data_IF_938802066759
#
_entry.id   IF_938802066759
#
_cell.length_a   1.000
_cell.length_b   1.000
_cell.length_c   1.000
_cell.angle_alpha   90.00
_cell.angle_beta   90.00
_cell.angle_gamma   90.00
#
_symmetry.space_group_name_H-M   'P 1'
#
loop_
_entity.id
_entity.type
_entity.pdbx_description
1 polymer ?
#
# COMPACT_ATOMS: atom_id res chain seq x y z
N UNK A 1 6.92 12.53 -10.59
CA UNK A 1 7.28 11.70 -9.45
C UNK A 1 8.58 11.40 -9.83
N UNK A 2 9.31 11.95 -8.28
CA UNK A 2 10.92 11.53 -8.34
C UNK A 2 11.13 10.26 -8.82
N UNK A 3 11.83 10.16 -9.77
CA UNK A 3 12.73 8.41 -10.37
C UNK A 3 12.79 7.81 -9.66
N UNK A 4 13.52 8.36 -8.07
CA UNK A 4 13.68 7.57 -6.77
C UNK A 4 13.04 7.02 -5.96
N UNK A 5 12.27 7.34 -6.00
CA UNK A 5 10.88 7.07 -4.90
C UNK A 5 10.77 5.60 -4.80
N UNK A 6 10.50 5.42 -3.82
CA UNK A 6 10.15 4.06 -3.24
C UNK A 6 8.99 2.93 -4.37
N UNK A 7 7.86 3.83 -4.44
CA UNK A 7 7.18 3.05 -5.99
C UNK A 7 7.47 3.23 -6.92
N UNK A 8 8.52 3.76 -7.66
CA UNK A 8 9.41 3.68 -8.45
C UNK A 8 10.14 2.93 -8.70
N UNK A 9 10.93 2.88 -7.83
CA UNK A 9 12.12 1.20 -7.88
C UNK A 9 11.56 0.62 -7.19
N UNK A 10 10.35 0.26 -6.82
CA UNK A 10 9.67 -1.12 -5.93
C UNK A 10 8.86 -1.63 -7.70
N UNK A 11 8.34 -0.89 -8.16
CA UNK A 11 8.13 -1.21 -9.68
C UNK A 11 8.73 -1.80 -11.01
N UNK A 12 10.06 -0.65 -10.59
CA UNK A 12 10.73 -1.21 -11.54
C UNK A 12 11.53 -2.79 -11.09
N UNK A 13 11.60 -3.16 -10.00
CA UNK A 13 11.89 -4.24 -9.34
C UNK A 13 13.51 -4.46 -8.64
N UNK A 14 13.97 -3.15 -8.72
CA UNK A 14 15.33 -2.40 -7.65
C UNK A 14 15.43 -2.27 -6.22
N UNK A 15 13.72 -2.58 -5.88
CA UNK A 15 13.94 -2.81 -4.22
C UNK A 15 12.65 -4.15 -4.18
N UNK A 16 12.43 -4.32 -2.71
CA UNK A 16 11.75 -5.55 -2.72
C UNK A 16 10.47 -4.36 -1.72
N UNK A 17 9.64 -4.99 -1.42
CA UNK A 17 8.35 -4.87 -0.73
C UNK A 17 8.42 -4.11 0.58
N UNK A 18 9.57 -5.30 1.64
CA UNK A 18 9.49 -4.66 3.02
C UNK A 18 10.85 -3.45 3.15
N UNK A 19 11.75 -3.49 1.93
CA UNK A 19 12.59 -2.39 1.62
C UNK A 19 11.71 -1.07 2.47
N UNK A 20 10.62 -0.86 2.08
CA UNK A 20 9.47 0.58 2.63
C UNK A 20 10.13 0.80 4.05
N UNK A 21 10.61 -0.16 4.82
CA UNK A 21 10.62 0.61 5.96
C UNK A 21 12.28 1.47 5.93
N UNK A 22 13.31 1.03 5.14
CA UNK A 22 14.61 1.81 4.89
C UNK A 22 14.33 3.31 4.22
N UNK A 23 13.13 3.05 3.62
CA UNK A 23 13.08 4.64 2.80
C UNK A 23 12.22 5.09 4.04
N UNK A 24 11.22 4.80 4.80
CA UNK A 24 10.77 5.47 6.09
C UNK A 24 11.58 6.18 6.89
N UNK A 25 13.08 5.01 7.16
CA UNK A 25 13.64 5.31 8.23
C UNK A 25 14.82 6.79 7.33
N UNK A 26 15.18 6.79 6.18
CA UNK A 26 16.08 7.91 5.50
C UNK A 26 15.24 8.88 5.29
N UNK A 27 13.58 9.05 4.86
CA UNK A 27 13.29 10.22 5.52
C UNK A 27 13.01 10.53 7.04
N UNK A 28 12.84 10.11 8.01
CA UNK A 28 12.89 10.57 9.48
C UNK A 28 14.26 10.89 9.49
N UNK A 29 15.35 10.22 8.63
CA UNK A 29 16.65 11.01 8.66
C UNK A 29 17.37 11.90 7.80
N UNK A 30 16.62 12.18 6.97
CA UNK A 30 16.25 13.82 5.82
C UNK A 30 15.84 14.93 6.59
N UNK A 31 16.26 15.95 5.93
CA UNK A 31 16.25 16.99 6.36
C UNK A 31 14.45 17.66 5.20
N UNK A 32 13.87 16.51 4.69
CA UNK A 32 13.05 16.59 3.09
C UNK A 32 11.89 17.46 3.73
N UNK A 33 11.47 18.16 3.28
CA UNK A 33 10.10 19.19 3.32
C UNK A 33 8.94 18.12 2.90
N UNK A 34 8.74 17.16 2.07
CA UNK A 34 8.19 16.44 1.30
C UNK A 34 7.47 15.19 2.78
N UNK A 35 5.76 15.43 3.13
CA UNK A 35 5.15 14.74 3.43
C UNK A 35 5.51 13.18 3.20
N UNK A 36 5.74 12.31 4.06
CA UNK A 36 6.33 11.12 4.25
C UNK A 36 5.51 10.14 2.87
N UNK A 37 4.33 10.84 2.43
CA UNK A 37 3.48 9.52 1.33
C UNK A 37 4.11 9.81 -0.50
N UNK A 38 4.35 11.67 0.21
CA UNK A 38 5.35 12.23 -1.35
C UNK A 38 6.22 11.65 -1.66
N UNK A 39 7.23 11.85 -0.59
CA UNK A 39 8.40 10.95 -0.51
C UNK A 39 8.82 9.64 -0.93
N UNK A 40 7.60 8.81 0.05
CA UNK A 40 7.64 7.24 -0.91
C UNK A 40 6.73 7.32 -2.49
N UNK A 41 6.47 8.54 -2.58
CA UNK A 41 5.84 8.32 -4.25
C UNK A 41 4.47 7.57 -4.26
N UNK A 42 3.56 7.77 -3.17
CA UNK A 42 2.56 7.14 -2.87
C UNK A 42 0.99 8.54 -2.36
N UNK A 43 -0.09 8.36 -3.43
CA UNK A 43 -0.53 8.76 -2.50
C UNK A 43 -1.11 8.89 -1.41
N UNK A 44 -2.11 9.93 -0.75
CA UNK A 44 -2.30 10.03 0.52
C UNK A 44 -3.48 8.92 0.89
N UNK A 45 -4.17 8.21 -0.30
CA UNK A 45 -4.82 7.30 0.11
C UNK A 45 -4.26 5.82 -0.13
N UNK A 46 -3.22 5.31 -0.47
CA UNK A 46 -2.67 4.60 -1.14
C UNK A 46 -1.23 4.24 0.96
N UNK A 47 -0.84 5.41 1.05
CA UNK A 47 -0.21 5.80 2.18
C UNK A 47 -1.38 5.30 3.37
N UNK A 48 -2.32 5.91 3.62
CA UNK A 48 -3.52 5.24 4.67
C UNK A 48 -3.99 3.96 4.24
N UNK A 49 -3.69 3.31 3.47
CA UNK A 49 -3.70 1.84 3.72
C UNK A 49 -3.04 0.63 3.81
N UNK A 50 -1.29 1.27 3.68
CA UNK A 50 -0.68 0.69 4.62
C UNK A 50 -0.34 0.93 5.59
N UNK A 51 -0.35 2.59 5.79
CA UNK A 51 -0.20 2.55 7.88
C UNK A 51 -1.84 1.85 8.62
N UNK A 52 -2.88 1.48 7.95
CA UNK A 52 -3.22 0.94 8.13
C UNK A 52 -2.87 -1.24 8.05
N UNK A 53 -2.55 -1.61 7.03
CA UNK A 53 -2.32 -2.94 6.91
C UNK A 53 -0.63 -2.49 6.29
N UNK A 54 0.08 -3.22 6.92
CA UNK A 54 1.16 -2.84 5.87
C UNK A 54 1.75 -4.19 4.96
N UNK A 55 0.84 -5.31 5.04
CA UNK A 55 0.63 -6.35 3.87
C UNK A 55 0.31 -5.57 2.58
N UNK A 56 -0.22 -4.39 2.66
CA UNK A 56 -1.30 -4.21 1.52
C UNK A 56 -0.51 -4.12 0.57
N UNK A 57 1.38 -3.32 0.74
CA UNK A 57 1.90 -2.74 0.18
C UNK A 57 2.31 -3.12 -1.13
N UNK A 58 1.80 -4.89 -1.08
CA UNK A 58 2.10 -5.68 -2.53
C UNK A 58 0.95 -5.56 -3.43
N UNK A 59 -0.91 -5.10 -3.10
CA UNK A 59 -1.64 -4.61 -3.23
C UNK A 59 -1.62 -3.04 -3.80
N UNK A 60 -0.92 -2.50 -3.36
CA UNK A 60 -0.76 -0.91 -3.74
C UNK A 60 0.26 -1.23 -5.02
N UNK A 61 1.05 -1.84 -5.05
CA UNK A 61 1.93 -1.82 -6.03
C UNK A 61 1.72 -3.08 -7.41
N UNK A 62 0.62 -3.44 -7.02
CA UNK A 62 -0.22 -4.44 -8.04
C UNK A 62 -1.08 -3.61 -8.72
N UNK A 63 -1.75 -2.70 -8.53
CA UNK A 63 -2.53 -1.68 -8.39
C UNK A 63 -2.12 -1.20 -9.38
N UNK A 64 -0.94 -0.32 -9.42
CA UNK A 64 0.25 0.64 -10.24
C UNK A 64 0.41 0.05 -11.35
N UNK A 65 1.01 -1.23 -11.14
CA UNK A 65 1.94 -2.56 -12.35
C UNK A 65 0.55 -2.58 -13.35
N UNK A 66 -0.42 -3.00 -12.89
CA UNK A 66 -1.99 -3.28 -13.67
C UNK A 66 -2.78 -1.81 -13.75
N UNK A 67 -2.22 -0.96 -13.72
CA UNK A 67 -3.23 0.51 -14.05
C UNK A 67 -4.40 0.58 -13.63
N UNK A 68 -4.73 -0.24 -12.50
CA UNK A 68 -6.15 -0.58 -12.28
C UNK A 68 -6.54 0.49 -10.70
N UNK A 69 -7.51 0.97 -10.56
CA UNK A 69 -8.04 1.51 -9.32
C UNK A 69 -7.72 1.13 -7.97
N UNK A 70 -6.75 1.95 -6.63
CA UNK A 70 -6.80 0.90 -5.99
C UNK A 70 -8.00 0.25 -5.04
N UNK A 71 -8.98 0.65 -5.00
CA UNK A 71 -10.31 0.41 -4.90
C UNK A 71 -10.60 -0.80 -5.14
N UNK A 72 -10.27 -1.06 -6.48
CA UNK A 72 -10.79 -1.80 -7.58
C UNK A 72 -9.71 -3.18 -6.88
N UNK A 73 -8.50 -2.87 -6.77
CA UNK A 73 -7.06 -3.88 -6.16
C UNK A 73 -7.65 -4.76 -4.61
N UNK A 74 -7.99 -3.91 -3.80
CA UNK A 74 -8.32 -3.82 -2.47
C UNK A 74 -9.58 -4.52 -2.43
N UNK A 75 -10.68 -4.48 -3.27
CA UNK A 75 -11.83 -5.99 -3.08
C UNK A 75 -11.21 -7.53 -3.67
N UNK A 76 -10.18 -6.93 -4.89
CA UNK A 76 -10.09 -7.98 -5.28
C UNK A 76 -8.92 -8.91 -3.91
N UNK A 77 -7.99 -8.60 -3.12
CA UNK A 77 -7.58 -8.70 -1.88
C UNK A 77 -8.45 -9.24 -1.30
N UNK A 78 -9.17 -8.54 -0.86
CA UNK A 78 -10.66 -8.89 0.26
C UNK A 78 -11.32 -10.03 -0.66
N UNK A 79 -11.39 -10.30 -1.76
CA UNK A 79 -12.24 -11.76 -1.65
C UNK A 79 -10.99 -12.82 -1.63
N UNK A 80 -9.81 -12.48 -2.23
CA UNK A 80 -8.99 -13.79 -1.50
C UNK A 80 -8.54 -14.04 -0.61
N UNK A 81 -8.48 -13.11 0.28
CA UNK A 81 -8.57 -13.26 1.59
C UNK A 81 -9.57 -14.16 2.74
N UNK A 82 -10.89 -13.62 1.96
CA UNK A 82 -12.15 -14.31 2.27
C UNK A 82 -12.01 -15.82 2.22
N UNK A 83 -11.79 -16.39 1.25
CA UNK A 83 -11.41 -17.61 1.11
C UNK A 83 -10.17 -18.22 1.79
N UNK A 84 -9.51 -18.21 2.00
CA UNK A 84 -8.11 -18.48 2.90
C UNK A 84 -8.71 -17.72 4.05
N UNK A 85 -8.74 -17.34 4.85
CA UNK A 85 -9.69 -16.84 6.14
C UNK A 85 -10.87 -18.03 6.45
N UNK A 86 -11.29 -18.24 5.68
CA UNK A 86 -12.42 -19.47 5.55
C UNK A 86 -11.58 -20.51 6.22
N UNK A 87 -9.95 -20.69 6.08
CA UNK A 87 -9.57 -21.85 6.78
C UNK A 87 -8.31 -21.69 7.80
N UNK A 88 -8.49 -20.53 7.57
CA UNK A 88 -7.49 -19.70 9.10
C UNK A 88 -8.05 -18.72 9.98
N UNK A 89 -7.40 -17.87 10.72
CA UNK A 89 -6.90 -17.02 12.28
C UNK A 89 -6.80 -15.75 11.43
N UNK A 90 -6.85 -15.39 10.19
CA UNK A 90 -6.67 -14.09 9.04
C UNK A 90 -7.45 -12.91 9.53
N UNK A 91 -8.89 -13.18 10.01
CA UNK A 91 -10.21 -12.09 10.21
C UNK A 91 -9.73 -10.70 10.65
N UNK A 92 -9.02 -10.30 11.41
CA UNK A 92 -8.13 -9.14 11.45
C UNK A 92 -8.25 -8.63 10.33
N UNK A 93 -6.95 -8.73 9.72
CA UNK A 93 -6.90 -8.08 8.20
C UNK A 93 -7.47 -7.86 7.28
N UNK A 94 -8.94 -8.85 7.42
CA UNK A 94 -9.75 -8.83 6.31
C UNK A 94 -10.56 -7.16 7.07
N UNK A 95 -11.02 -7.18 8.08
CA UNK A 95 -11.94 -6.22 9.11
C UNK A 95 -11.08 -4.83 8.63
N UNK A 96 -9.77 -5.21 8.98
CA UNK A 96 -8.92 -3.30 8.55
C UNK A 96 -9.45 -3.07 7.32
N UNK A 97 -9.58 -4.09 6.02
CA UNK A 97 -9.60 -3.42 4.91
C UNK A 97 -10.73 -3.40 4.41
N UNK A 98 -11.62 -3.83 5.02
CA UNK A 98 -13.25 -3.67 4.66
C UNK A 98 -13.56 -2.73 5.29
N UNK A 99 -12.73 -2.34 6.42
CA UNK A 99 -13.47 -0.26 6.65
C UNK A 99 -12.74 0.56 6.26
N UNK A 100 -11.16 0.18 5.59
CA UNK A 100 -10.81 1.38 4.54
C UNK A 100 -11.76 1.47 3.15
N UNK A 101 -12.18 0.38 2.63
CA UNK A 101 -13.02 0.35 1.81
C UNK A 101 -14.24 1.42 1.84
N UNK A 102 -14.94 1.11 3.64
CA UNK A 102 -15.65 1.60 3.46
C UNK A 102 -15.67 3.41 3.65
N UNK A 103 -14.46 3.71 4.28
CA UNK A 103 -14.53 4.85 4.58
C UNK A 103 -14.01 5.96 3.53
N UNK A 104 -13.65 5.20 2.13
CA UNK A 104 -13.86 5.86 1.01
C UNK A 104 -14.64 6.32 0.49
N UNK A 105 -14.97 7.54 -0.26
CA UNK A 105 -16.25 7.99 -0.39
C UNK A 105 -16.07 7.64 -2.52
N UNK A 106 -17.00 7.18 -2.58
CA UNK A 106 -17.99 6.78 -4.22
C UNK A 106 -17.42 8.21 -4.53
N UNK A 107 -16.52 7.94 -5.46
CA UNK A 107 -16.00 9.13 -6.16
C UNK A 107 -14.97 8.75 -7.95
#
# INVERSE_FOLDING_TARGET
>A
MSDSSFISLALSGQVLSDEIEDFVEAWHASDSSLDIHEYLGMTFDEYSLWVSDPDAIDTILTARHTERPLREAVNDNIRIQERIAARSDEAGKLVTLTRWIAAQPDR
#
